data_IF_118434633860
#
_entry.id   IF_118434633860
#
_cell.length_a   1.000
_cell.length_b   1.000
_cell.length_c   1.000
_cell.angle_alpha   90.00
_cell.angle_beta   90.00
_cell.angle_gamma   90.00
#
_symmetry.space_group_name_H-M   'P 1'
#
loop_
_entity.id
_entity.type
_entity.pdbx_description
1 polymer ?
#
# COMPACT_ATOMS: atom_id res chain seq x y z
N UNK A 1 -7.09 2.50 16.25
CA UNK A 1 -6.75 2.79 14.63
C UNK A 1 -6.74 1.46 13.82
N UNK A 2 -7.38 0.53 13.26
CA UNK A 2 -6.52 -0.63 12.73
C UNK A 2 -7.05 -1.11 11.27
N UNK A 3 -7.48 -0.28 10.15
CA UNK A 3 -8.07 -0.72 8.88
C UNK A 3 -7.14 0.02 7.63
N UNK A 4 -5.98 0.39 8.32
CA UNK A 4 -5.36 0.79 6.48
C UNK A 4 -4.59 -0.16 6.17
N UNK A 5 -3.84 -1.20 7.28
CA UNK A 5 -2.59 -2.14 6.21
C UNK A 5 -3.77 -3.63 5.49
N UNK A 6 -4.82 -3.29 5.86
CA UNK A 6 -5.48 -4.03 5.19
C UNK A 6 -5.93 -4.00 4.15
N UNK A 7 -6.71 -2.32 3.55
CA UNK A 7 -7.30 -1.54 3.05
C UNK A 7 -5.62 -1.39 1.58
N UNK A 8 -4.42 -1.48 1.96
CA UNK A 8 -3.10 -0.82 1.14
C UNK A 8 -2.94 -2.09 0.73
N UNK A 9 -3.45 -3.69 1.59
CA UNK A 9 -2.97 -4.99 0.55
C UNK A 9 -4.26 -5.37 -0.18
N UNK A 10 -5.54 -4.92 -0.41
CA UNK A 10 -6.65 -5.22 -1.29
C UNK A 10 -6.21 -4.24 -2.41
N UNK A 11 -5.86 -3.39 -2.03
CA UNK A 11 -5.03 -2.45 -3.25
C UNK A 11 -3.88 -2.24 -4.34
N UNK A 12 -3.12 -2.88 -2.83
CA UNK A 12 -2.00 -3.79 -4.27
C UNK A 12 -2.49 -5.22 -4.85
N UNK A 13 -2.72 -5.83 -4.26
CA UNK A 13 -3.44 -6.91 -5.11
C UNK A 13 -4.27 -6.42 -6.47
N UNK A 14 -5.59 -5.13 -5.77
CA UNK A 14 -6.26 -4.97 -7.30
C UNK A 14 -5.37 -4.30 -8.47
N UNK A 15 -4.01 -3.73 -7.71
CA UNK A 15 -3.21 -2.98 -8.88
C UNK A 15 -2.43 -4.05 -9.47
N UNK A 16 -2.18 -5.52 -8.98
CA UNK A 16 -1.50 -6.78 -9.85
C UNK A 16 -3.17 -6.91 -10.99
N UNK A 17 -4.02 -6.90 -10.66
CA UNK A 17 -5.00 -7.45 -11.04
C UNK A 17 -5.47 -6.48 -12.31
N UNK A 18 -5.53 -5.30 -12.14
CA UNK A 18 -5.36 -4.48 -13.39
C UNK A 18 -4.27 -4.56 -14.26
N UNK A 19 -2.88 -4.49 -13.97
CA UNK A 19 -1.88 -4.43 -14.35
C UNK A 19 -2.37 -5.32 -15.28
N UNK A 20 -2.56 -6.91 -15.35
CA UNK A 20 -2.45 -8.41 -15.68
C UNK A 20 -3.09 -8.10 -16.86
N UNK A 21 -4.55 -7.30 -16.87
CA UNK A 21 -6.02 -7.18 -17.71
C UNK A 21 -4.70 -6.32 -18.50
N UNK A 22 -4.14 -4.85 -18.81
CA UNK A 22 -3.47 -4.18 -19.03
C UNK A 22 -2.59 -5.10 -19.86
N UNK A 23 -1.67 -6.21 -19.49
CA UNK A 23 -0.91 -6.88 -20.23
C UNK A 23 -1.40 -7.40 -21.58
N UNK A 24 -2.99 -8.21 -21.29
CA UNK A 24 -3.35 -8.39 -22.42
C UNK A 24 -4.47 -7.54 -22.97
N UNK A 25 -4.44 -6.32 -22.72
CA UNK A 25 -5.45 -5.37 -23.22
C UNK A 25 -4.91 -4.96 -24.80
N UNK A 26 -5.70 -5.65 -25.74
CA UNK A 26 -5.19 -5.36 -27.20
C UNK A 26 -4.98 -3.74 -27.52
N UNK A 27 -4.87 -3.60 -28.81
CA UNK A 27 -4.04 -1.87 -29.49
C UNK A 27 -5.12 -0.81 -29.24
N UNK A 28 -6.60 -1.33 -28.38
CA UNK A 28 -7.41 -0.01 -28.58
C UNK A 28 -7.41 0.67 -27.71
N UNK A 29 -6.84 1.93 -27.96
CA UNK A 29 -6.64 3.45 -27.33
C UNK A 29 -7.53 3.85 -25.72
N UNK A 30 -8.59 3.56 -26.19
CA UNK A 30 -9.60 4.19 -25.19
C UNK A 30 -9.62 2.95 -24.29
N UNK A 31 -9.66 1.61 -24.62
CA UNK A 31 -9.30 1.09 -23.80
C UNK A 31 -8.25 0.74 -22.96
N UNK A 32 -7.02 1.20 -23.79
CA UNK A 32 -5.97 1.00 -23.23
C UNK A 32 -5.94 2.61 -21.94
N UNK A 33 -6.34 3.87 -22.59
CA UNK A 33 -6.94 5.08 -21.72
C UNK A 33 -7.51 4.45 -20.36
N UNK A 34 -8.24 3.93 -20.47
CA UNK A 34 -9.41 3.34 -19.42
C UNK A 34 -8.65 2.62 -18.18
N UNK A 35 -8.00 1.25 -18.79
CA UNK A 35 -7.19 0.54 -18.06
C UNK A 35 -5.89 1.69 -17.65
N UNK A 36 -5.61 2.03 -17.77
CA UNK A 36 -4.13 3.12 -17.38
C UNK A 36 -4.69 4.12 -16.64
N UNK A 37 -6.02 4.77 -16.52
CA UNK A 37 -6.64 5.48 -15.90
C UNK A 37 -6.93 4.77 -13.85
N UNK A 38 -7.50 2.98 -14.39
CA UNK A 38 -7.64 2.27 -13.31
C UNK A 38 -6.17 2.35 -12.33
N UNK A 39 -5.70 1.79 -13.38
CA UNK A 39 -4.34 1.11 -12.84
C UNK A 39 -3.60 2.64 -11.75
N UNK A 40 -3.97 4.23 -12.52
CA UNK A 40 -3.26 4.65 -11.58
C UNK A 40 -3.87 5.36 -10.22
N UNK A 41 -5.03 5.48 -10.65
CA UNK A 41 -6.11 5.36 -8.98
C UNK A 41 -6.16 4.02 -8.39
N UNK A 42 -5.59 3.29 -8.68
CA UNK A 42 -5.42 1.95 -8.21
C UNK A 42 -3.82 1.84 -7.04
N UNK A 43 -2.72 2.38 -7.90
CA UNK A 43 -1.61 2.36 -7.20
C UNK A 43 -1.32 3.73 -6.52
N UNK A 44 -1.61 4.96 -6.60
CA UNK A 44 -2.10 6.03 -5.94
C UNK A 44 -2.97 6.07 -4.95
N UNK A 45 -4.12 5.15 -4.37
CA UNK A 45 -4.34 4.83 -3.65
C UNK A 45 -3.44 4.34 -2.36
N UNK A 46 -2.88 2.94 -2.59
CA UNK A 46 -2.09 2.26 -1.72
C UNK A 46 -0.84 3.45 -1.25
N UNK A 47 -0.04 4.00 -2.18
CA UNK A 47 1.15 5.04 -1.83
C UNK A 47 0.56 6.23 -0.63
N UNK A 48 0.40 6.95 -1.27
CA UNK A 48 -0.85 7.73 -0.37
C UNK A 48 -1.13 7.19 1.13
N UNK A 49 -1.72 6.19 1.37
CA UNK A 49 -2.09 5.43 2.05
C UNK A 49 -0.75 4.70 3.20
N UNK A 50 0.24 4.09 2.66
CA UNK A 50 1.11 3.99 3.19
C UNK A 50 2.16 5.26 3.64
N UNK A 51 2.12 6.43 3.03
CA UNK A 51 2.71 7.40 3.27
C UNK A 51 2.12 8.17 4.79
N UNK A 52 0.53 7.95 4.41
CA UNK A 52 0.22 8.87 5.43
C UNK A 52 0.22 7.95 6.75
N UNK A 53 -0.23 6.70 6.15
CA UNK A 53 0.14 5.62 7.98
C UNK A 53 1.42 6.17 8.22
N UNK A 54 2.39 5.87 7.71
CA UNK A 54 4.20 5.85 8.26
C UNK A 54 3.84 7.49 9.24
N UNK A 55 3.53 8.83 8.32
CA UNK A 55 3.54 9.85 8.89
C UNK A 55 2.70 10.28 10.76
N UNK A 56 1.22 9.37 10.31
CA UNK A 56 0.62 9.19 11.75
C UNK A 56 1.62 8.19 12.79
N UNK A 57 2.04 7.33 12.38
CA UNK A 57 2.87 6.27 13.55
C UNK A 57 3.95 7.22 14.00
N UNK A 58 4.66 8.20 13.26
CA UNK A 58 5.87 8.81 13.37
C UNK A 58 5.04 9.81 14.46
N UNK A 59 3.96 10.35 13.96
CA UNK A 59 3.26 11.56 15.01
C UNK A 59 2.18 10.96 16.50
N UNK A 60 2.37 9.86 16.54
CA UNK A 60 2.47 9.50 17.65
C UNK A 60 3.15 8.89 18.56
N UNK A 61 4.28 8.81 17.98
CA UNK A 61 5.30 8.45 18.98
C UNK A 61 5.93 9.65 20.16
N UNK A 62 5.88 8.86 21.26
CA UNK A 62 5.94 10.34 22.11
C UNK A 62 7.63 10.86 22.07
N UNK A 63 8.44 9.77 21.64
CA UNK A 63 9.74 10.62 21.05
C UNK A 63 10.07 11.67 20.58
N UNK A 64 8.67 11.58 19.20
CA UNK A 64 9.11 12.25 17.93
C UNK A 64 7.72 13.23 17.90
N UNK A 65 6.30 13.29 18.85
CA UNK A 65 5.35 13.88 18.64
C UNK A 65 5.70 15.15 19.01
N UNK A 66 6.73 15.57 20.18
CA UNK A 66 6.80 16.91 20.31
C UNK A 66 7.33 17.62 19.95
N UNK A 67 8.72 16.89 18.98
CA UNK A 67 9.42 17.07 18.24
C UNK A 67 9.76 17.26 17.01
N UNK A 68 9.20 18.23 16.24
CA UNK A 68 9.43 18.86 14.74
C UNK A 68 10.35 18.97 13.88
N UNK A 69 11.39 18.70 14.63
CA UNK A 69 12.97 18.47 13.70
C UNK A 69 13.17 17.22 13.68
N UNK A 70 12.59 16.40 14.25
CA UNK A 70 12.80 14.65 14.27
C UNK A 70 12.33 14.69 13.43
N UNK A 71 10.57 14.60 13.69
CA UNK A 71 9.56 14.39 12.38
C UNK A 71 10.10 14.81 11.03
N UNK A 72 11.00 15.90 11.17
CA UNK A 72 10.76 16.44 9.85
C UNK A 72 12.15 15.33 8.75
N UNK A 73 13.06 15.21 9.95
CA UNK A 73 13.94 14.55 9.65
C UNK A 73 13.82 12.87 8.86
N UNK A 74 12.83 12.32 9.87
CA UNK A 74 12.29 11.29 9.56
C UNK A 74 11.82 11.36 8.34
N UNK A 75 10.26 12.18 8.07
CA UNK A 75 9.60 12.22 6.88
C UNK A 75 10.82 12.60 5.61
N UNK A 76 11.44 13.06 5.79
CA UNK A 76 12.78 14.17 4.94
C UNK A 76 13.48 12.52 4.73
N UNK A 77 13.77 11.22 5.50
CA UNK A 77 14.61 9.97 4.93
C UNK A 77 13.57 9.12 4.10
N UNK A 78 12.15 9.26 4.40
CA UNK A 78 11.54 8.87 3.83
C UNK A 78 10.78 9.20 2.38
N UNK A 79 10.66 10.53 2.31
CA UNK A 79 10.58 10.93 1.16
C UNK A 79 11.92 10.92 0.29
N UNK A 80 13.49 11.05 0.65
CA UNK A 80 14.60 10.83 0.24
C UNK A 80 14.21 9.10 -0.29
N UNK A 81 13.93 8.31 0.30
CA UNK A 81 13.98 7.03 -0.43
C UNK A 81 12.95 6.95 -1.32
N UNK A 82 11.83 7.59 -1.45
CA UNK A 82 10.93 7.37 -2.26
C UNK A 82 11.27 7.92 -3.62
N UNK A 83 12.23 9.31 -3.50
CA UNK A 83 12.87 10.13 -5.08
C UNK A 83 13.66 8.81 -5.41
N UNK A 84 14.56 7.98 -4.53
CA UNK A 84 15.70 7.34 -4.91
C UNK A 84 15.18 5.63 -5.60
N UNK A 85 14.01 5.53 -4.97
CA UNK A 85 13.21 4.65 -5.90
C UNK A 85 12.83 4.94 -6.91
N UNK A 86 12.17 5.98 -7.25
CA UNK A 86 11.51 6.40 -8.74
C UNK A 86 12.70 6.81 -9.54
N UNK A 87 13.96 7.70 -9.06
CA UNK A 87 15.20 7.70 -9.50
C UNK A 87 15.80 6.12 -10.63
N UNK A 88 15.69 5.17 -9.28
CA UNK A 88 16.23 3.62 -10.43
C UNK A 88 14.66 3.36 -11.00
N UNK A 89 13.62 3.65 -10.57
CA UNK A 89 12.66 3.26 -11.41
C UNK A 89 12.19 3.63 -12.78
N UNK A 90 12.75 5.10 -12.86
CA UNK A 90 13.16 5.41 -14.15
C UNK A 90 14.16 5.40 -15.01
N UNK A 91 15.11 4.69 -14.52
CA UNK A 91 16.50 4.24 -15.47
C UNK A 91 16.03 2.74 -15.76
N UNK A 92 15.31 1.99 -14.60
CA UNK A 92 15.08 0.41 -15.15
C UNK A 92 14.11 0.16 -16.31
N UNK A 93 12.86 1.50 -16.12
CA UNK A 93 11.75 1.13 -17.25
C UNK A 93 12.56 1.11 -18.64
N UNK A 94 13.08 2.11 -19.31
CA UNK A 94 13.46 2.25 -20.85
C UNK A 94 14.50 0.91 -21.28
N UNK A 95 15.70 0.71 -20.47
CA UNK A 95 16.15 -0.21 -20.29
C UNK A 95 15.75 -1.56 -20.44
N UNK A 96 14.80 -1.85 -19.34
CA UNK A 96 13.49 -3.09 -19.52
C UNK A 96 12.92 -2.97 -21.07
N UNK A 97 12.62 -2.02 -21.32
CA UNK A 97 11.71 -1.90 -22.75
C UNK A 97 12.26 -2.03 -23.44
N UNK A 98 13.62 -1.47 -23.42
CA UNK A 98 14.83 -2.05 -24.95
C UNK A 98 15.09 -2.77 -25.10
N UNK A 99 14.97 -4.18 -24.07
CA UNK A 99 16.10 -5.55 -23.86
C UNK A 99 14.94 -6.40 -24.34
N UNK A 100 13.46 -6.64 -23.55
CA UNK A 100 12.82 -7.23 -23.50
C UNK A 100 11.44 -6.75 -23.31
N UNK A 101 10.86 -5.84 -24.49
CA UNK A 101 9.63 -4.69 -24.57
C UNK A 101 8.80 -4.35 -23.23
N UNK A 102 7.49 -3.96 -23.78
CA UNK A 102 6.70 -3.63 -22.65
C UNK A 102 6.22 -4.35 -21.36
N UNK A 103 5.65 -5.42 -22.17
CA UNK A 103 5.50 -6.76 -21.14
C UNK A 103 6.22 -6.94 -20.30
N UNK A 104 7.81 -7.11 -20.46
CA UNK A 104 8.67 -7.19 -19.15
C UNK A 104 8.63 -5.95 -18.15
N UNK A 105 8.48 -4.86 -18.43
CA UNK A 105 7.98 -3.69 -17.80
C UNK A 105 6.76 -3.87 -16.60
N UNK A 106 6.04 -4.40 -16.88
CA UNK A 106 4.36 -4.51 -16.61
C UNK A 106 4.47 -5.45 -15.51
N UNK A 107 5.49 -6.49 -15.82
CA UNK A 107 6.23 -7.95 -14.93
C UNK A 107 7.08 -7.50 -13.89
N UNK A 108 7.73 -6.62 -14.23
CA UNK A 108 8.36 -5.90 -12.91
C UNK A 108 7.69 -5.14 -11.85
N UNK A 109 6.76 -4.35 -12.57
CA UNK A 109 5.82 -3.15 -11.91
C UNK A 109 4.60 -4.23 -11.23
N UNK A 110 4.26 -5.73 -11.80
CA UNK A 110 3.78 -6.78 -10.82
C UNK A 110 4.45 -7.14 -9.73
N UNK A 111 5.81 -7.35 -10.01
CA UNK A 111 7.25 -7.98 -9.01
C UNK A 111 7.46 -7.01 -7.84
N UNK A 112 7.33 -6.18 -8.13
CA UNK A 112 7.53 -4.60 -7.10
C UNK A 112 6.30 -4.60 -6.11
N UNK A 113 4.86 -4.85 -7.07
CA UNK A 113 3.55 -4.56 -5.90
C UNK A 113 3.51 -5.91 -5.07
N UNK A 114 4.22 -7.38 -5.69
CA UNK A 114 4.13 -8.39 -4.60
C UNK A 114 5.19 -8.75 -3.63
N UNK A 115 6.35 -7.63 -4.02
CA UNK A 115 7.22 -7.67 -2.91
C UNK A 115 7.17 -6.49 -1.97
N UNK A 116 6.05 -5.16 -2.37
CA UNK A 116 5.63 -4.25 -1.27
C UNK A 116 4.18 -4.94 -0.24
N UNK A 117 3.64 -6.46 -1.09
CA UNK A 117 2.56 -7.22 -0.24
C UNK A 117 3.42 -7.75 1.00
N UNK A 118 4.35 -8.43 0.07
CA UNK A 118 4.90 -9.75 1.51
C UNK A 118 5.58 -9.13 2.65
N UNK A 119 6.16 -7.38 2.46
CA UNK A 119 6.95 -6.66 3.11
C UNK A 119 5.27 -6.11 4.53
N UNK A 120 4.40 -5.68 3.41
CA UNK A 120 3.46 -4.94 4.27
C UNK A 120 2.78 -6.29 5.38
N UNK A 121 2.50 -7.77 5.06
CA UNK A 121 1.93 -8.95 5.32
C UNK A 121 2.31 -9.24 6.56
N UNK A 122 3.39 -8.86 7.12
CA UNK A 122 3.85 -8.89 8.61
C UNK A 122 2.51 -7.69 9.44
N UNK A 123 2.78 -6.59 8.75
CA UNK A 123 2.04 -5.70 9.70
C UNK A 123 0.14 -5.89 9.52
N UNK A 124 0.05 -6.18 8.45
CA UNK A 124 -1.09 -6.82 8.24
C UNK A 124 -1.71 -7.86 9.17
N UNK A 125 -1.51 -8.97 9.08
CA UNK A 125 -1.61 -9.67 9.97
C UNK A 125 -1.56 -9.38 11.81
N UNK A 126 -0.78 -8.30 11.99
CA UNK A 126 -0.97 -7.82 13.22
C UNK A 126 -1.94 -6.79 13.33
N UNK A 127 -2.34 -6.46 12.43
CA UNK A 127 -3.12 -5.27 12.08
C UNK A 127 -4.77 -6.16 12.53
N UNK A 128 -4.86 -7.54 11.70
CA UNK A 128 -6.20 -7.88 11.84
C UNK A 128 -5.80 -8.76 13.00
N UNK A 129 -5.14 -9.10 13.40
CA UNK A 129 -4.94 -10.13 15.18
C UNK A 129 -5.77 -8.94 16.49
N UNK A 130 -5.09 -7.56 16.37
CA UNK A 130 -5.63 -6.37 17.09
C UNK A 130 -7.09 -6.40 16.91
N UNK A 131 -7.45 -6.15 15.95
CA UNK A 131 -9.09 -6.19 15.60
C UNK A 131 -9.93 -7.32 16.02
N UNK A 132 -9.55 -8.55 15.70
CA UNK A 132 -10.20 -9.91 16.21
C UNK A 132 -10.00 -9.51 17.73
N UNK A 133 -9.12 -9.39 18.20
CA UNK A 133 -8.97 -9.68 19.59
C UNK A 133 -10.03 -8.56 20.08
N UNK A 134 -9.90 -7.36 19.91
CA UNK A 134 -11.04 -6.13 20.56
C UNK A 134 -12.42 -6.68 20.03
N UNK A 135 -12.78 -7.51 18.90
CA UNK A 135 -14.36 -7.90 18.73
C UNK A 135 -14.20 -8.80 19.91
N UNK A 136 -13.64 -9.63 20.60
CA UNK A 136 -14.02 -10.69 21.80
C UNK A 136 -14.25 -9.84 22.62
N UNK A 137 -13.87 -8.60 23.25
CA UNK A 137 -14.06 -8.00 24.33
C UNK A 137 -15.48 -7.45 24.20
N UNK A 138 -16.19 -7.51 23.75
CA UNK A 138 -17.61 -6.53 23.39
C UNK A 138 -18.56 -7.64 23.86
N UNK A 139 -18.27 -8.96 23.66
CA UNK A 139 -18.86 -10.22 23.76
C UNK A 139 -19.15 -10.55 25.34
N UNK A 140 -18.27 -10.37 26.07
CA UNK A 140 -18.98 -10.57 27.57
C UNK A 140 -19.77 -10.02 28.56
N UNK A 141 -19.89 -8.21 27.78
CA UNK A 141 -20.66 -7.48 28.31
C UNK A 141 -22.38 -7.62 28.23
N UNK A 142 -22.78 -8.61 26.94
CA UNK A 142 -24.07 -9.03 26.48
C UNK A 142 -24.05 -10.18 27.55
N UNK A 143 -23.49 -10.55 28.02
CA UNK A 143 -24.26 -12.01 28.93
C UNK A 143 -24.24 -11.92 30.14
N UNK A 144 -23.95 -10.38 31.10
CA UNK A 144 -24.09 -9.76 32.23
C UNK A 144 -25.49 -9.66 32.24
N UNK A 145 -26.11 -8.54 31.20
CA UNK A 145 -27.17 -7.77 31.14
C UNK A 145 -28.37 -9.17 30.84
N UNK A 146 -28.10 -10.19 30.51
CA UNK A 146 -29.76 -11.04 30.28
C UNK A 146 -30.03 -12.00 31.36
N UNK A 147 -29.11 -11.46 32.61
CA UNK A 147 -29.49 -12.36 33.73
C UNK A 147 -29.66 -11.66 35.34
N UNK A 148 -29.78 -9.95 35.02
CA UNK A 148 -30.90 -9.46 35.86
C UNK A 148 -32.38 -8.99 35.45
N UNK A 149 -33.54 -9.73 35.62
CA UNK A 149 -35.03 -9.49 35.76
C UNK A 149 -35.44 -9.06 34.78
#
# INVERSE_FOLDING_TARGET
MGCRAPLIVVMLAASIGALFCYAHAGPALILNALIMTIVGVTISGPYNLIVGTISIDLGSQPALANNAQAMATVSGLLDGTGSVGSAIGQLFVPLLQNAFGWQSVFMLFMALNLCAIFCIMKRCILDLRSFLSKSSEYTPLLEEEDHED
#
